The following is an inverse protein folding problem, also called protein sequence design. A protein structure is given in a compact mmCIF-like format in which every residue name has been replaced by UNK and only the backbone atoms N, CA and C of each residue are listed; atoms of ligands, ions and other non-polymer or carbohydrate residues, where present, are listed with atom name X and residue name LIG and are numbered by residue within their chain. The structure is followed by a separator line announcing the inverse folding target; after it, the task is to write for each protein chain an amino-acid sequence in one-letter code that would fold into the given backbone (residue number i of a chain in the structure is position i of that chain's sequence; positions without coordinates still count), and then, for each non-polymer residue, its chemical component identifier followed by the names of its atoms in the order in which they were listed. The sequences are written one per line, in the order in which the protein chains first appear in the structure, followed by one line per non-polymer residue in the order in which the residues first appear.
data_IF_020431071516
#
_entry.id   IF_020431071516
#
_cell.length_a   1.000
_cell.length_b   1.000
_cell.length_c   1.000
_cell.angle_alpha   90.00
_cell.angle_beta   90.00
_cell.angle_gamma   90.00
#
_symmetry.space_group_name_H-M   'P 1'
#
loop_
_entity.id
_entity.type
_entity.pdbx_description
1 polymer ?
#
# COMPACT_ATOMS: atom_id res chain seq x y z
N UNK A 1 -19.37 33.72 -27.37
CA UNK A 1 -20.09 33.96 -25.84
C UNK A 1 -21.37 33.79 -25.51
N UNK A 2 -21.75 32.84 -24.63
CA UNK A 2 -22.71 32.15 -23.77
C UNK A 2 -22.43 30.57 -23.23
N UNK A 3 -21.45 30.92 -22.08
CA UNK A 3 -22.68 30.80 -20.45
C UNK A 3 -22.12 29.25 -20.16
N UNK A 4 -21.36 28.69 -19.47
CA UNK A 4 -21.53 28.73 -17.60
C UNK A 4 -22.16 27.34 -17.05
N UNK A 5 -21.46 27.16 -16.95
CA UNK A 5 -21.50 25.80 -15.80
C UNK A 5 -22.76 25.30 -14.96
N UNK A 6 -22.69 24.25 -15.37
CA UNK A 6 -23.33 23.48 -14.40
C UNK A 6 -22.45 21.94 -13.45
N UNK A 7 -22.42 22.25 -12.57
CA UNK A 7 -21.28 21.24 -11.16
C UNK A 7 -22.70 20.43 -10.84
N UNK A 8 -22.07 19.21 -10.51
CA UNK A 8 -22.56 18.17 -9.47
C UNK A 8 -23.95 18.12 -8.92
N UNK A 9 -24.71 17.03 -9.05
CA UNK A 9 -25.16 16.33 -8.21
C UNK A 9 -25.38 14.82 -9.10
N UNK A 10 -25.11 13.11 -8.77
CA UNK A 10 -26.44 12.41 -8.49
C UNK A 10 -25.30 11.11 -7.75
N UNK A 11 -25.24 11.75 -6.06
CA UNK A 11 -25.38 10.88 -5.34
C UNK A 11 -25.65 9.48 -5.70
N UNK A 12 -25.09 8.17 -6.14
CA UNK A 12 -25.74 7.04 -6.07
C UNK A 12 -25.39 6.62 -4.51
N UNK A 13 -26.27 6.34 -4.12
CA UNK A 13 -26.32 6.05 -2.47
C UNK A 13 -26.31 4.06 -3.22
N UNK A 14 -25.51 3.37 -3.00
CA UNK A 14 -25.92 2.50 -2.90
C UNK A 14 -25.97 2.07 -1.61
N UNK A 15 -27.12 1.53 -1.05
CA UNK A 15 -28.08 0.98 0.00
C UNK A 15 -27.92 -0.71 -0.38
N UNK A 16 -26.46 -1.05 0.38
CA UNK A 16 -26.02 -2.34 0.38
C UNK A 16 -27.13 -3.22 1.96
N UNK A 17 -27.74 -2.68 1.63
CA UNK A 17 -28.91 -3.51 2.54
C UNK A 17 -28.30 -5.38 3.05
N UNK A 18 -27.56 -5.82 3.72
CA UNK A 18 -27.00 -6.93 3.54
C UNK A 18 -28.67 -7.59 4.90
N UNK A 19 -29.29 -7.68 4.60
CA UNK A 19 -30.13 -8.49 5.21
C UNK A 19 -29.70 -9.94 4.63
N UNK A 20 -28.96 -10.93 5.51
CA UNK A 20 -29.06 -12.28 5.86
C UNK A 20 -29.88 -12.82 6.47
N UNK A 21 -31.02 -12.94 5.59
CA UNK A 21 -32.14 -14.15 6.24
C UNK A 21 -31.37 -15.63 6.27
N UNK A 22 -31.33 -15.88 7.47
CA UNK A 22 -31.26 -17.40 8.13
C UNK A 22 -32.87 -17.52 8.86
N UNK A 23 -33.16 -18.41 7.82
CA UNK A 23 -34.16 -19.38 8.04
C UNK A 23 -34.23 -20.35 6.87
N UNK A 24 -34.15 -21.77 7.12
CA UNK A 24 -34.23 -22.60 8.37
C UNK A 24 -33.07 -23.62 7.92
N UNK A 25 -32.84 -24.17 9.03
CA UNK A 25 -32.52 -25.88 8.95
C UNK A 25 -33.41 -26.82 10.06
N UNK A 26 -33.86 -27.55 9.47
CA UNK A 26 -34.71 -28.23 10.28
C UNK A 26 -34.53 -28.93 11.52
N UNK A 27 -35.47 -28.58 12.34
CA UNK A 27 -34.82 -29.08 13.98
C UNK A 27 -36.07 -30.63 13.36
N UNK A 28 -34.63 -31.95 12.98
CA UNK A 28 -34.88 -33.12 13.93
C UNK A 28 -33.80 -34.40 14.01
N UNK A 29 -33.76 -34.89 14.68
CA UNK A 29 -33.44 -36.22 15.19
C UNK A 29 -31.91 -35.56 15.27
N UNK A 30 -31.31 -35.66 16.72
CA UNK A 30 -30.43 -36.43 17.58
C UNK A 30 -29.21 -36.63 17.99
N UNK A 31 -29.29 -36.21 18.98
CA UNK A 31 -27.24 -36.55 19.31
C UNK A 31 -26.54 -35.41 20.17
N UNK A 32 -26.57 -35.23 21.53
CA UNK A 32 -25.06 -34.71 22.29
C UNK A 32 -25.23 -32.97 21.88
N UNK A 33 -25.69 -32.41 22.77
CA UNK A 33 -25.05 -31.13 23.20
C UNK A 33 -23.68 -30.99 23.22
N UNK A 34 -23.09 -30.57 21.94
CA UNK A 34 -21.81 -29.39 22.24
C UNK A 34 -21.99 -28.52 21.78
N UNK A 35 -22.68 -27.35 21.93
CA UNK A 35 -23.19 -26.12 20.99
C UNK A 35 -21.93 -25.21 21.10
N UNK A 36 -20.97 -25.56 21.08
CA UNK A 36 -19.51 -25.02 21.01
C UNK A 36 -19.65 -24.30 19.45
N UNK A 37 -21.10 -23.27 19.32
CA UNK A 37 -20.51 -22.74 18.24
C UNK A 37 -19.06 -21.88 18.24
N UNK A 38 -18.61 -21.91 17.37
CA UNK A 38 -17.39 -20.89 17.48
C UNK A 38 -18.34 -19.28 17.53
N UNK A 39 -18.14 -18.56 18.56
CA UNK A 39 -18.20 -16.97 18.84
C UNK A 39 -17.80 -16.79 17.18
N UNK A 40 -18.53 -16.18 16.44
CA UNK A 40 -18.24 -15.35 14.98
C UNK A 40 -17.06 -14.43 15.57
N UNK A 41 -15.93 -14.94 14.70
CA UNK A 41 -14.39 -14.21 15.27
C UNK A 41 -14.97 -12.42 15.01
N UNK A 42 -14.68 -11.82 15.98
CA UNK A 42 -14.91 -10.24 16.30
C UNK A 42 -15.06 -9.96 15.18
N UNK A 43 -15.53 -9.54 14.38
CA UNK A 43 -15.22 -8.86 13.31
C UNK A 43 -14.24 -7.94 13.14
N UNK A 44 -13.00 -8.60 12.68
CA UNK A 44 -11.55 -7.42 12.56
C UNK A 44 -11.58 -6.26 11.21
N UNK A 45 -12.32 -5.30 12.01
CA UNK A 45 -11.71 -3.89 11.78
C UNK A 45 -11.17 -3.80 10.03
N UNK A 46 -11.60 -3.54 8.78
CA UNK A 46 -10.25 -3.46 7.89
C UNK A 46 -10.21 -2.48 7.48
N UNK A 47 -9.15 -1.82 6.82
CA UNK A 47 -8.95 -0.46 6.64
C UNK A 47 -8.76 -0.11 4.95
N UNK A 48 -9.67 0.87 4.91
CA UNK A 48 -9.00 1.53 3.10
C UNK A 48 -7.78 1.75 2.91
N UNK A 49 -7.28 1.64 1.97
CA UNK A 49 -5.49 2.39 1.86
C UNK A 49 -5.43 3.56 1.44
N UNK A 50 -6.95 4.07 1.23
CA UNK A 50 -7.41 5.42 1.45
C UNK A 50 -6.92 6.55 2.98
N UNK A 51 -7.38 5.73 3.88
CA UNK A 51 -7.75 5.47 5.20
C UNK A 51 -6.13 5.67 6.00
N UNK A 52 -5.44 4.80 5.40
CA UNK A 52 -3.97 4.82 5.76
C UNK A 52 -2.95 5.35 5.11
N UNK A 53 -3.12 5.38 3.57
CA UNK A 53 -2.40 6.75 2.89
C UNK A 53 -2.63 7.60 2.47
N UNK A 54 -2.75 8.84 3.38
CA UNK A 54 -3.78 10.16 3.06
C UNK A 54 -2.93 10.92 2.10
N UNK A 55 -1.60 11.02 2.45
CA UNK A 55 -0.83 12.00 1.58
C UNK A 55 -0.37 10.94 -0.17
N UNK A 56 -0.74 11.13 -0.49
CA UNK A 56 -0.66 11.15 -2.08
C UNK A 56 0.01 11.19 -2.88
N UNK A 57 0.67 12.81 -2.57
CA UNK A 57 1.29 13.96 -3.16
C UNK A 57 2.41 14.22 -2.37
N UNK A 58 3.64 13.93 -2.98
CA UNK A 58 4.89 14.19 -1.89
C UNK A 58 5.50 15.41 -2.85
N UNK A 59 5.97 16.81 -1.93
CA UNK A 59 6.49 17.88 -2.88
C UNK A 59 8.11 17.37 -3.71
N UNK A 60 8.87 16.75 -2.81
CA UNK A 60 10.29 16.09 -3.21
C UNK A 60 10.71 15.22 -2.39
N UNK A 61 11.65 14.53 -3.10
CA UNK A 61 11.95 13.38 -2.94
C UNK A 61 13.67 13.04 -3.72
N UNK A 62 14.92 13.06 -2.55
CA UNK A 62 16.29 13.28 -3.21
C UNK A 62 16.87 11.74 -2.61
N UNK A 63 17.56 11.43 -3.92
CA UNK A 63 18.70 10.06 -3.58
C UNK A 63 19.24 10.06 -4.25
N UNK A 64 20.26 9.52 -4.09
CA UNK A 64 21.82 8.85 -4.67
C UNK A 64 21.55 7.54 -5.64
N UNK A 65 21.79 8.08 -7.07
CA UNK A 65 22.21 6.87 -7.98
C UNK A 65 23.70 6.31 -8.43
N UNK A 66 23.92 5.09 -8.41
CA UNK A 66 25.25 4.80 -9.04
C UNK A 66 24.46 3.89 -10.16
N UNK A 67 24.90 4.14 -11.44
CA UNK A 67 24.70 3.26 -12.65
C UNK A 67 25.49 2.66 -12.63
N UNK A 68 26.42 2.44 -12.37
CA UNK A 68 27.46 1.28 -12.69
C UNK A 68 27.80 -0.17 -10.89
N UNK A 69 26.83 0.21 -9.80
CA UNK A 69 26.64 -0.24 -8.98
C UNK A 69 25.68 -1.56 -9.52
N UNK A 70 25.65 -2.72 -9.46
CA UNK A 70 25.29 -4.23 -9.38
C UNK A 70 23.58 -3.48 -8.58
N UNK A 71 24.06 -3.09 -7.32
CA UNK A 71 22.68 -2.81 -6.63
C UNK A 71 22.13 -1.13 -7.04
N UNK A 72 22.67 -0.76 -7.45
CA UNK A 72 22.62 0.96 -7.94
C UNK A 72 20.74 1.08 -7.39
N UNK A 73 20.07 0.58 -8.62
CA UNK A 73 18.50 0.46 -9.26
C UNK A 73 17.96 0.25 -7.73
N UNK A 74 18.57 -1.31 -7.21
CA UNK A 74 17.36 -2.04 -6.58
C UNK A 74 17.89 -0.76 -4.90
N UNK A 75 18.92 -0.22 -4.78
CA UNK A 75 18.89 0.65 -3.66
C UNK A 75 18.26 1.95 -3.62
N UNK A 76 18.41 2.79 -4.93
CA UNK A 76 17.11 3.68 -5.61
C UNK A 76 15.92 3.47 -5.17
N UNK A 77 15.48 2.19 -5.85
CA UNK A 77 14.05 1.72 -5.43
C UNK A 77 13.62 1.84 -4.34
N UNK A 78 14.53 1.08 -3.12
CA UNK A 78 14.11 1.01 -1.90
C UNK A 78 14.06 2.31 -0.99
N UNK A 79 14.71 3.17 -1.36
CA UNK A 79 15.14 4.09 -0.78
C UNK A 79 14.08 5.31 -0.92
N UNK A 80 14.01 4.85 -2.30
CA UNK A 80 12.41 6.01 -2.88
C UNK A 80 11.42 5.50 -2.12
N UNK A 81 11.04 3.91 -2.19
CA UNK A 81 10.05 3.63 -0.58
C UNK A 81 10.10 4.23 0.06
N UNK A 82 11.29 3.37 0.90
CA UNK A 82 11.33 4.02 2.13
C UNK A 82 10.97 5.11 2.28
N UNK A 83 11.38 6.03 1.69
CA UNK A 83 11.02 7.35 1.82
C UNK A 83 9.61 8.20 1.53
N UNK A 84 9.16 7.03 0.88
CA UNK A 84 7.59 7.49 0.26
C UNK A 84 6.57 6.91 1.51
N UNK A 85 6.93 5.80 2.28
CA UNK A 85 6.55 5.01 3.05
C UNK A 85 6.49 6.13 4.20
N UNK A 86 7.77 6.62 4.64
CA UNK A 86 7.46 7.64 5.87
C UNK A 86 6.78 8.87 5.54
N UNK A 87 7.02 8.94 4.32
CA UNK A 87 5.87 10.66 4.44
C UNK A 87 4.57 10.25 4.18
N UNK A 88 4.11 9.35 3.63
CA UNK A 88 2.85 8.83 3.39
C UNK A 88 1.90 8.02 4.64
N UNK A 89 2.79 7.80 5.22
CA UNK A 89 2.00 7.31 7.09
C UNK A 89 2.02 8.31 7.98
N UNK A 90 3.03 9.21 7.94
CA UNK A 90 3.32 10.27 8.82
C UNK A 90 2.14 11.41 8.95
N UNK A 91 0.72 10.93 9.09
CA UNK A 91 -0.79 12.09 9.21
C UNK A 91 -0.97 11.91 10.46
N UNK A 92 -1.24 12.76 11.46
CA UNK A 92 -1.93 12.53 12.28
C UNK A 92 -3.72 12.15 12.84
N UNK A 93 -4.09 12.12 11.15
CA UNK A 93 -5.59 11.92 10.89
C UNK A 93 -5.37 10.29 10.35
N UNK A 94 -4.25 9.44 9.77
CA UNK A 94 -4.14 8.20 9.63
C UNK A 94 -4.74 6.91 10.24
N UNK A 95 -5.43 5.90 10.14
CA UNK A 95 -5.66 5.22 10.86
C UNK A 95 -4.63 4.23 10.46
N UNK A 96 -3.59 4.52 11.01
CA UNK A 96 -1.97 3.46 11.07
C UNK A 96 -1.87 3.07 12.24
N UNK A 97 -1.96 3.74 13.25
CA UNK A 97 -2.13 3.54 14.70
C UNK A 97 -3.08 2.00 15.07
N UNK A 98 -3.94 2.07 14.45
CA UNK A 98 -4.90 0.58 14.75
C UNK A 98 -4.53 -0.49 14.01
N UNK A 99 -3.80 -0.49 12.79
CA UNK A 99 -3.37 -1.27 12.17
C UNK A 99 -2.65 -2.22 12.94
N UNK A 100 -1.54 -1.68 13.61
CA UNK A 100 -0.46 -2.03 13.85
C UNK A 100 0.89 -1.42 14.93
N UNK A 101 0.82 -1.63 16.12
CA UNK A 101 1.82 -1.11 16.61
C UNK A 101 3.32 -1.24 16.58
N UNK A 102 4.59 -1.06 16.65
CA UNK A 102 4.50 0.77 16.70
C UNK A 102 4.36 1.09 15.07
N UNK A 103 4.06 1.93 14.46
CA UNK A 103 4.36 2.19 13.37
C UNK A 103 5.76 1.49 12.30
N UNK A 104 6.75 1.31 12.97
CA UNK A 104 8.04 0.91 12.51
C UNK A 104 7.60 -0.19 11.96
N UNK A 105 6.86 -1.51 12.94
CA UNK A 105 6.53 -2.65 12.46
C UNK A 105 6.01 -3.04 10.26
N UNK A 106 4.55 -1.80 10.69
CA UNK A 106 4.32 -1.18 9.34
C UNK A 106 4.70 -1.24 8.40
N UNK A 107 6.03 0.01 8.73
CA UNK A 107 6.74 0.24 7.85
C UNK A 107 7.46 -0.89 7.36
N UNK A 108 8.13 -1.90 8.58
CA UNK A 108 9.36 -2.59 8.37
C UNK A 108 8.67 -4.05 7.51
N UNK A 109 7.21 -4.21 7.37
CA UNK A 109 6.75 -4.82 6.90
C UNK A 109 6.78 -4.49 5.16
N UNK A 110 5.76 -3.31 4.84
CA UNK A 110 6.27 -2.72 3.76
C UNK A 110 7.45 -2.36 3.00
N UNK A 111 8.37 -2.09 4.04
CA UNK A 111 10.04 -1.97 3.18
C UNK A 111 10.32 -3.51 2.81
N UNK A 112 10.27 -4.37 3.51
CA UNK A 112 10.13 -5.84 3.21
C UNK A 112 9.53 -6.34 1.68
N UNK A 113 8.65 -5.26 1.37
CA UNK A 113 7.80 -5.98 0.48
C UNK A 113 8.24 -5.38 -1.23
N UNK A 114 9.30 -4.26 -1.09
CA UNK A 114 9.80 -3.40 -1.72
C UNK A 114 11.50 -4.26 -2.04
N UNK A 115 12.01 -5.22 -1.47
CA UNK A 115 13.25 -6.00 -1.76
C UNK A 115 12.48 -6.77 -2.51
N UNK A 116 10.91 -7.56 -2.21
CA UNK A 116 10.39 -9.04 -3.02
C UNK A 116 10.50 -7.87 -4.58
N UNK A 117 9.81 -6.71 -4.72
CA UNK A 117 9.94 -6.29 -6.05
C UNK A 117 11.02 -5.70 -6.38
N UNK A 118 12.15 -5.32 -5.71
CA UNK A 118 13.23 -5.07 -6.67
C UNK A 118 14.00 -6.44 -6.80
N UNK A 119 13.77 -7.40 -7.39
CA UNK A 119 14.22 -8.53 -7.55
C UNK A 119 13.16 -8.95 -9.19
N UNK A 120 12.12 -8.20 -10.03
CA UNK A 120 11.62 -8.41 -11.15
C UNK A 120 10.20 -8.48 -10.92
N UNK A 121 9.39 -7.33 -11.93
CA UNK A 121 8.12 -7.96 -12.12
C UNK A 121 7.33 -6.49 -11.66
N UNK A 122 7.88 -5.42 -11.03
CA UNK A 122 7.36 -4.42 -10.53
C UNK A 122 7.37 -3.24 -11.57
N UNK A 123 6.13 -2.25 -11.54
CA UNK A 123 6.49 -1.36 -12.67
C UNK A 123 7.42 0.00 -12.56
N UNK A 124 6.84 0.33 -11.05
CA UNK A 124 8.38 1.03 -11.09
C UNK A 124 9.42 1.09 -10.81
N UNK A 125 9.96 -0.14 -10.43
CA UNK A 125 11.39 -0.62 -10.56
C UNK A 125 12.00 -0.68 -12.23
N UNK A 126 11.02 -1.11 -12.97
CA UNK A 126 10.80 -1.09 -14.36
C UNK A 126 11.28 0.31 -15.01
N UNK A 127 10.34 1.65 -14.44
CA UNK A 127 10.64 2.76 -15.23
C UNK A 127 11.74 3.81 -14.61
N UNK A 128 12.52 3.27 -13.43
CA UNK A 128 13.42 3.60 -12.61
C UNK A 128 14.66 2.59 -13.44
N UNK A 129 14.36 1.27 -13.86
CA UNK A 129 15.84 1.24 -14.50
C UNK A 129 15.78 1.88 -15.91
N UNK A 130 14.87 1.97 -16.79
CA UNK A 130 14.54 2.67 -17.89
C UNK A 130 15.45 3.98 -18.00
N UNK A 131 15.35 4.95 -17.24
CA UNK A 131 15.65 5.70 -17.16
C UNK A 131 17.13 6.30 -16.87
N UNK A 132 17.95 5.35 -16.95
CA UNK A 132 19.52 4.64 -16.59
C UNK A 132 20.11 5.81 -17.69
N UNK A 133 19.26 5.12 -19.04
CA UNK A 133 20.13 5.56 -20.22
C UNK A 133 20.06 7.43 -20.75
N UNK A 134 19.28 7.57 -19.71
CA UNK A 134 18.71 9.02 -20.14
C UNK A 134 19.99 10.70 -18.85
N UNK A 135 20.37 9.42 -18.01
CA UNK A 135 20.62 10.01 -16.44
C UNK A 135 22.60 10.92 -16.68
N UNK A 136 22.33 11.87 -16.82
CA UNK A 136 23.43 12.27 -16.69
C UNK A 136 24.49 12.63 -15.20
N UNK A 137 25.61 12.70 -15.24
CA UNK A 137 26.04 12.67 -13.83
C UNK A 137 26.19 14.27 -13.61
N UNK A 138 25.61 14.19 -12.26
CA UNK A 138 25.37 15.54 -11.45
C UNK A 138 23.77 15.50 -11.10
N UNK A 139 22.52 16.12 -10.84
CA UNK A 139 21.38 16.12 -10.06
C UNK A 139 21.06 15.94 -11.65
N UNK A 140 20.00 15.38 -11.55
CA UNK A 140 18.99 14.97 -12.75
C UNK A 140 17.34 14.87 -11.75
N UNK A 141 16.95 16.26 -12.24
CA UNK A 141 15.39 15.74 -11.98
C UNK A 141 14.44 15.80 -12.62
N UNK A 142 13.27 14.98 -12.33
CA UNK A 142 12.74 13.95 -13.13
C UNK A 142 11.01 14.84 -12.28
N UNK A 143 9.81 15.65 -13.15
CA UNK A 143 9.08 16.15 -12.50
C UNK A 143 7.71 15.18 -12.28
N UNK A 144 6.86 15.54 -11.17
CA UNK A 144 5.29 14.76 -11.54
C UNK A 144 5.15 13.19 -11.95
N UNK A 145 6.36 12.50 -11.00
CA UNK A 145 6.68 11.39 -11.04
C UNK A 145 5.60 10.68 -10.46
N UNK A 146 5.34 9.16 -10.81
CA UNK A 146 4.03 8.84 -10.24
C UNK A 146 4.68 7.01 -9.67
N UNK A 147 4.58 6.75 -8.22
CA UNK A 147 4.80 5.86 -8.04
C UNK A 147 4.02 5.14 -7.36
N UNK A 148 3.19 3.82 -7.98
CA UNK A 148 2.54 2.87 -7.87
C UNK A 148 2.47 1.46 -6.63
N UNK A 149 2.18 1.95 -5.76
CA UNK A 149 2.57 0.95 -4.44
C UNK A 149 1.57 -0.02 -4.06
N UNK A 150 1.54 -1.08 -4.90
CA UNK A 150 0.96 -2.86 -4.85
C UNK A 150 1.38 -3.16 -3.35
N UNK A 151 -0.17 -2.86 -2.32
CA UNK A 151 -0.78 -3.90 -1.71
C UNK A 151 -1.15 -4.92 -1.69
N UNK A 152 -0.43 -6.01 -1.92
CA UNK A 152 -1.03 -7.41 -2.22
C UNK A 152 -0.42 -8.25 -1.07
N UNK A 153 -1.05 -9.29 -0.50
CA UNK A 153 -1.28 -9.75 0.94
C UNK A 153 -0.68 -11.42 0.50
N UNK A 154 -0.60 -11.75 -0.29
CA UNK A 154 0.20 -12.59 -0.72
C UNK A 154 2.05 -12.44 -0.61
N UNK A 155 2.02 -11.23 -1.59
CA UNK A 155 3.28 -10.82 -1.56
C UNK A 155 4.37 -10.34 -0.57
N UNK A 156 2.64 -9.67 0.15
CA UNK A 156 3.72 -8.91 1.80
C UNK A 156 3.77 -10.31 2.92
N UNK A 157 2.88 -11.51 2.56
CA UNK A 157 3.17 -12.60 3.23
C UNK A 157 4.84 -13.70 2.62
N UNK A 158 4.83 -13.39 1.42
CA UNK A 158 6.10 -13.72 0.67
C UNK A 158 7.11 -12.99 1.39
N UNK A 159 7.28 -11.73 0.95
CA UNK A 159 8.35 -10.93 1.56
C UNK A 159 8.52 -11.05 3.17
N UNK A 160 7.46 -11.04 3.58
CA UNK A 160 7.90 -11.44 5.78
C UNK A 160 7.66 -13.09 5.74
N UNK A 161 8.43 -13.92 4.98
CA UNK A 161 8.49 -15.33 5.86
C UNK A 161 9.50 -14.98 7.15
N UNK A 162 9.67 -14.66 7.26
CA UNK A 162 11.00 -14.16 8.65
C UNK A 162 9.89 -13.27 9.78
N UNK A 163 9.05 -12.62 8.97
CA UNK A 163 8.45 -11.47 10.30
C UNK A 163 6.66 -12.13 10.16
N UNK A 164 6.59 -13.00 10.10
CA UNK A 164 5.07 -13.57 9.37
C UNK A 164 3.98 -13.40 10.65
N UNK A 165 4.19 -13.19 11.73
CA UNK A 165 3.16 -12.45 12.82
C UNK A 165 2.85 -10.96 12.47
N UNK A 166 3.96 -10.32 11.88
CA UNK A 166 3.70 -8.67 11.97
C UNK A 166 3.10 -8.78 10.46
N UNK A 167 3.57 -9.21 9.55
CA UNK A 167 2.31 -9.20 8.47
C UNK A 167 1.25 -10.21 8.27
N UNK A 168 1.00 -11.19 9.24
CA UNK A 168 -0.23 -11.56 9.23
C UNK A 168 -1.10 -10.64 9.53
N UNK A 169 -0.44 -10.23 10.64
CA UNK A 169 -1.55 -8.46 11.37
C UNK A 169 -1.36 -7.38 10.20
N UNK A 170 -0.96 -7.28 9.70
CA UNK A 170 -1.45 -6.03 8.52
C UNK A 170 -2.55 -6.76 7.27
N UNK A 171 -2.34 -7.62 7.41
CA UNK A 171 -2.97 -8.32 5.96
C UNK A 171 -4.10 -8.33 6.48
N UNK A 172 -4.68 -9.02 7.97
CA UNK A 172 -6.08 -9.14 8.04
C UNK A 172 -6.61 -7.67 8.55
N UNK A 173 -5.99 -6.65 8.49
CA UNK A 173 -6.57 -5.33 8.78
C UNK A 173 -6.37 -4.22 7.60
N UNK A 174 -5.78 -4.48 6.64
CA UNK A 174 -5.43 -3.92 5.26
C UNK A 174 -6.58 -3.68 4.22
N UNK A 175 -6.87 -3.31 3.46
CA UNK A 175 -7.34 -3.82 1.87
C UNK A 175 -6.24 -4.20 0.98
N UNK A 176 -6.56 -5.52 0.40
CA UNK A 176 -5.34 -5.11 -1.21
C UNK A 176 -5.57 -3.50 -1.75
N UNK A 177 -5.17 -3.38 -2.41
CA UNK A 177 -5.14 -2.73 -3.87
C UNK A 177 -3.64 -2.01 -4.35
N UNK A 178 -3.69 -1.27 -4.80
CA UNK A 178 -3.15 0.04 -5.74
C UNK A 178 -3.23 1.50 -4.88
N UNK A 179 -2.17 1.73 -4.79
CA UNK A 179 -2.00 3.57 -4.54
C UNK A 179 -1.05 4.20 -5.21
N UNK A 180 -1.67 5.11 -5.86
CA UNK A 180 -0.49 6.01 -6.87
C UNK A 180 -0.27 7.15 -5.78
N UNK A 181 1.06 7.31 -5.88
CA UNK A 181 1.70 8.41 -5.42
C UNK A 181 2.04 9.68 -6.14
N UNK A 182 1.82 10.88 -6.62
CA UNK A 182 2.75 11.76 -7.23
C UNK A 182 4.09 12.37 -6.51
N UNK A 183 4.88 12.54 -6.88
CA UNK A 183 6.27 12.54 -6.52
C UNK A 183 6.34 14.34 -7.58
N UNK A 184 6.14 15.29 -7.04
CA UNK A 184 6.10 16.42 -7.80
C UNK A 184 7.84 16.58 -8.26
N UNK A 185 8.53 16.39 -7.59
CA UNK A 185 10.27 16.52 -7.75
C UNK A 185 10.91 15.69 -7.39
N UNK A 186 11.26 14.40 -8.19
CA UNK A 186 12.43 13.44 -7.96
C UNK A 186 13.62 14.50 -8.19
N UNK A 187 14.46 13.98 -7.50
CA UNK A 187 15.69 14.31 -8.14
C UNK A 187 16.68 13.12 -7.31
N UNK A 188 17.56 12.93 -8.20
CA UNK A 188 18.33 11.40 -8.77
C UNK A 188 19.86 12.73 -8.86
N UNK A 189 21.05 12.21 -7.71
CA UNK A 189 22.17 12.29 -7.85
C UNK A 189 23.50 11.46 -8.38
N UNK A 190 23.71 11.22 -9.56
CA UNK A 190 24.57 10.97 -10.11
C UNK A 190 25.96 10.79 -10.27
N UNK A 191 26.45 9.63 -9.88
CA UNK A 191 28.59 10.24 -9.24
C UNK A 191 29.29 9.08 -10.89
#
# INVERSE_FOLDING_TARGET
MKKILTLLATTTLIASSSASVIACVDPDEGGNGNGGGEKPDPEVETYSLDEVFLDTEIDEIKTTFDPNGSSGQKSIYLWMQIDLLNKAFKNENSKIKKIGQPQSDIESVLAELAYLYSSGQNENYNKLNNLKEELEKGENIIENFKFNMDIIHADILEANSSNLKSAKKLVSKLQEGTIEITVKKLILKVF
#
